data_IF_610278644160
#
_entry.id   IF_610278644160
#
_cell.length_a   1.000
_cell.length_b   1.000
_cell.length_c   1.000
_cell.angle_alpha   90.00
_cell.angle_beta   90.00
_cell.angle_gamma   90.00
#
_symmetry.space_group_name_H-M   'P 1'
#
loop_
_entity.id
_entity.type
_entity.pdbx_description
1 polymer ?
#
# COMPACT_ATOMS: atom_id res chain seq x y z
N UNK A 1 21.79 6.38 0.15
CA UNK A 1 20.65 7.28 -0.20
C UNK A 1 19.22 7.62 0.95
N UNK A 2 18.58 8.39 1.52
CA UNK A 2 17.79 8.68 2.43
C UNK A 2 16.51 8.82 1.58
N UNK A 3 16.21 7.79 0.86
CA UNK A 3 14.73 7.87 0.25
C UNK A 3 13.77 6.80 0.23
N UNK A 4 12.86 6.92 0.25
CA UNK A 4 11.56 5.72 0.37
C UNK A 4 10.39 6.22 -0.58
N UNK A 5 9.83 4.74 -0.74
CA UNK A 5 8.49 4.92 -0.91
C UNK A 5 7.84 3.50 -1.14
N UNK A 6 6.68 3.24 -1.13
CA UNK A 6 5.91 1.67 -1.19
C UNK A 6 5.12 1.70 -2.20
N UNK A 7 5.55 2.51 -3.67
CA UNK A 7 4.70 1.43 -5.05
C UNK A 7 5.88 0.52 -5.45
N UNK A 8 5.93 -0.39 -5.53
CA UNK A 8 6.71 -1.89 -6.60
C UNK A 8 6.43 -3.01 -5.62
N UNK A 9 7.02 -4.00 -5.96
CA UNK A 9 7.17 -5.30 -5.59
C UNK A 9 7.60 -5.66 -4.30
N UNK A 10 8.04 -5.18 -3.97
CA UNK A 10 9.27 -5.45 -2.40
C UNK A 10 9.83 -7.00 -2.42
N UNK A 11 10.13 -7.26 -3.19
CA UNK A 11 10.95 -8.15 -3.76
C UNK A 11 12.54 -8.33 -4.60
N UNK A 12 13.21 -6.63 -4.75
CA UNK A 12 14.09 -6.58 -5.19
C UNK A 12 13.85 -6.60 -7.10
N UNK A 13 12.28 -6.32 -7.35
CA UNK A 13 12.49 -7.06 -9.09
C UNK A 13 12.15 -5.84 -9.63
N UNK A 14 11.96 -4.59 -8.85
CA UNK A 14 11.62 -2.98 -9.10
C UNK A 14 12.55 -2.54 -10.16
N UNK A 15 12.19 -2.37 -11.54
CA UNK A 15 13.13 -0.72 -12.19
C UNK A 15 14.15 -0.54 -11.84
N UNK A 16 13.78 0.63 -10.31
CA UNK A 16 14.95 1.18 -9.30
C UNK A 16 15.70 0.05 -8.82
N UNK A 17 15.54 -1.26 -8.25
CA UNK A 17 16.63 -2.20 -7.55
C UNK A 17 17.00 -2.79 -9.08
N UNK A 18 16.57 -3.28 -9.62
CA UNK A 18 17.54 -3.66 -10.61
C UNK A 18 18.48 -2.93 -11.40
N UNK A 19 18.56 -1.27 -11.38
CA UNK A 19 19.51 -0.39 -11.80
C UNK A 19 20.48 -0.44 -10.69
N UNK A 20 20.04 -0.36 -9.69
CA UNK A 20 20.46 -0.02 -8.33
C UNK A 20 21.95 -1.54 -8.32
N UNK A 21 21.24 -2.35 -8.65
CA UNK A 21 21.70 -3.83 -8.55
C UNK A 21 22.94 -3.85 -9.65
N UNK A 22 22.95 -3.44 -11.07
CA UNK A 22 23.28 -3.08 -12.12
C UNK A 22 24.55 -2.25 -11.50
N UNK A 23 24.28 -0.92 -11.00
CA UNK A 23 25.24 0.33 -10.51
C UNK A 23 26.83 -0.48 -9.67
N UNK A 24 26.07 -1.98 -8.89
CA UNK A 24 27.03 -1.94 -7.59
C UNK A 24 28.13 -3.10 -8.53
N UNK A 25 29.52 -2.81 -8.08
CA UNK A 25 30.52 -3.36 -8.65
C UNK A 25 31.47 -3.32 -7.81
N UNK A 26 32.77 -3.96 -8.17
CA UNK A 26 34.20 -3.57 -7.37
C UNK A 26 34.55 -2.16 -7.31
N UNK A 27 34.61 -2.09 -5.52
CA UNK A 27 34.43 -0.20 -5.54
C UNK A 27 33.42 0.65 -5.60
N UNK A 28 31.84 0.15 -6.05
CA UNK A 28 31.14 0.65 -6.17
C UNK A 28 29.95 -0.16 -4.89
N UNK A 29 29.25 0.92 -4.26
CA UNK A 29 28.28 0.65 -3.32
C UNK A 29 27.66 1.03 -2.96
N UNK A 30 26.56 0.37 -2.47
CA UNK A 30 24.72 1.66 -2.73
C UNK A 30 24.46 1.36 -0.95
N UNK A 31 24.11 2.35 -0.15
CA UNK A 31 23.94 2.43 0.81
C UNK A 31 22.39 2.99 1.26
N UNK A 32 21.45 2.08 1.64
CA UNK A 32 19.79 2.76 1.48
C UNK A 32 19.79 2.65 2.67
N UNK A 33 18.26 3.48 3.24
CA UNK A 33 18.04 3.58 4.10
C UNK A 33 16.03 2.39 4.32
N UNK A 34 16.40 2.02 5.49
CA UNK A 34 15.39 1.11 5.52
C UNK A 34 14.12 1.17 5.45
N UNK A 35 14.13 3.06 5.73
CA UNK A 35 12.40 3.40 6.15
C UNK A 35 12.25 4.07 7.28
N UNK A 36 11.48 4.43 7.88
CA UNK A 36 10.89 4.96 9.04
C UNK A 36 9.35 4.81 9.05
N UNK A 37 8.45 3.92 8.15
CA UNK A 37 7.28 3.81 8.11
C UNK A 37 6.79 2.71 9.00
N UNK A 38 7.35 1.97 10.18
CA UNK A 38 7.06 0.86 10.44
C UNK A 38 6.31 0.91 11.94
N UNK A 39 5.34 1.94 12.31
CA UNK A 39 4.40 2.13 12.66
C UNK A 39 2.87 2.57 12.33
N UNK A 40 2.99 2.49 10.68
CA UNK A 40 2.02 3.55 9.73
C UNK A 40 1.07 2.18 9.36
N UNK A 41 0.92 1.16 9.87
CA UNK A 41 -0.07 0.04 9.44
C UNK A 41 -0.19 0.46 7.64
N UNK A 42 0.85 0.57 6.95
CA UNK A 42 0.90 1.04 5.98
C UNK A 42 0.75 -0.13 4.85
N UNK A 43 0.83 -1.54 5.57
CA UNK A 43 0.93 -2.81 4.91
C UNK A 43 -0.27 -3.80 5.38
N UNK A 44 -0.78 -4.10 4.55
CA UNK A 44 -1.71 -5.62 4.89
C UNK A 44 -1.66 -6.92 3.70
N UNK A 45 -1.79 -7.63 4.50
CA UNK A 45 -1.79 -8.97 4.10
C UNK A 45 -2.62 -10.35 3.88
N UNK A 46 -2.90 -10.56 2.79
CA UNK A 46 -3.88 -11.83 3.15
C UNK A 46 -3.32 -13.28 2.15
N UNK A 47 -3.14 -14.57 2.65
CA UNK A 47 -3.10 -15.52 1.80
C UNK A 47 -4.57 -16.08 1.64
N UNK A 48 -5.10 -16.29 0.40
CA UNK A 48 -6.41 -16.79 -0.01
C UNK A 48 -6.61 -18.34 0.71
N UNK A 49 -7.05 -18.70 1.17
CA UNK A 49 -7.25 -20.03 2.18
C UNK A 49 -8.61 -20.45 1.30
N UNK A 50 -8.58 -22.23 0.94
CA UNK A 50 -9.66 -22.91 0.54
C UNK A 50 -11.03 -22.15 1.14
N UNK A 51 -12.10 -21.53 0.14
CA UNK A 51 -13.41 -21.17 0.07
C UNK A 51 -13.00 -19.80 0.56
N UNK A 52 -11.75 -19.01 0.65
CA UNK A 52 -11.82 -17.47 0.43
C UNK A 52 -11.57 -17.46 -1.16
N UNK A 53 -12.20 -16.49 -1.02
CA UNK A 53 -12.23 -15.83 -2.47
C UNK A 53 -11.76 -14.14 -2.75
N UNK A 54 -11.46 -13.83 -1.60
CA UNK A 54 -10.88 -12.19 -1.52
C UNK A 54 -10.13 -11.87 -0.47
N UNK A 55 -9.42 -10.60 -0.04
CA UNK A 55 -9.02 -9.46 0.29
C UNK A 55 -9.87 -8.61 0.58
N UNK A 56 -10.11 -7.96 1.41
CA UNK A 56 -10.94 -6.40 1.96
C UNK A 56 -10.23 -5.79 2.24
N UNK A 57 -10.35 -4.68 2.16
CA UNK A 57 -9.47 -3.62 3.16
C UNK A 57 -10.04 -2.03 3.02
N UNK A 58 -10.19 -1.27 4.11
CA UNK A 58 -10.79 0.16 3.79
C UNK A 58 -9.02 1.35 3.82
N UNK A 59 -9.00 2.33 3.31
CA UNK A 59 -8.09 3.20 3.35
C UNK A 59 -8.43 4.37 4.68
N UNK A 60 -7.78 4.34 5.08
CA UNK A 60 -7.91 5.78 6.46
C UNK A 60 -6.94 6.44 5.58
N UNK A 61 -7.52 8.21 5.71
CA UNK A 61 -6.52 8.86 5.18
C UNK A 61 -5.95 9.41 6.54
N UNK A 62 -4.76 9.97 6.75
CA UNK A 62 -4.11 10.84 7.33
C UNK A 62 -4.98 12.31 7.23
N UNK A 63 -5.70 12.83 8.83
CA UNK A 63 -6.43 13.80 8.90
C UNK A 63 -6.22 15.49 8.40
N UNK A 64 -4.54 15.35 7.72
CA UNK A 64 -4.08 16.62 7.24
C UNK A 64 -4.76 17.57 5.96
N UNK A 65 -6.42 16.76 6.14
CA UNK A 65 -6.90 17.66 4.84
C UNK A 65 -7.32 19.00 4.96
N UNK A 66 -7.11 19.61 6.48
CA UNK A 66 -7.04 20.59 6.88
C UNK A 66 -6.03 22.19 6.04
N UNK A 67 -5.04 20.96 6.11
CA UNK A 67 -3.85 21.58 5.16
C UNK A 67 -3.88 21.93 4.11
N UNK A 68 -4.11 21.06 3.03
CA UNK A 68 -3.96 20.63 1.95
C UNK A 68 -5.08 20.28 0.90
N UNK A 69 -6.40 20.56 1.40
CA UNK A 69 -7.91 21.07 0.70
C UNK A 69 -8.02 19.48 -0.15
N UNK A 70 -7.42 18.40 -0.02
CA UNK A 70 -7.29 17.24 -0.77
C UNK A 70 -6.93 16.25 0.03
N UNK A 71 -7.55 14.82 -0.52
CA UNK A 71 -6.93 13.51 0.09
C UNK A 71 -6.51 12.57 -1.21
N UNK A 72 -5.37 12.73 -1.21
CA UNK A 72 -3.96 11.54 -1.97
C UNK A 72 -3.87 10.23 -1.09
N UNK A 73 -3.66 9.45 -1.93
CA UNK A 73 -2.92 8.21 -1.94
C UNK A 73 -3.11 7.54 -2.76
N UNK A 74 -1.80 6.94 -2.71
CA UNK A 74 -1.88 5.04 -3.92
C UNK A 74 -2.06 4.11 -2.80
N UNK A 75 -2.58 3.11 -2.95
CA UNK A 75 -2.86 1.55 -3.00
C UNK A 75 -2.07 0.98 -4.14
N UNK A 76 -1.26 0.10 -3.63
CA UNK A 76 -0.37 -0.80 -4.34
C UNK A 76 0.04 -2.08 -4.21
N UNK A 77 -0.57 -2.82 -5.05
CA UNK A 77 -0.65 -4.54 -4.88
C UNK A 77 -0.71 -5.70 -5.49
N UNK A 78 0.09 -6.13 -4.82
CA UNK A 78 0.51 -7.74 -5.80
C UNK A 78 0.09 -8.85 -4.95
N UNK A 79 0.08 -9.88 -6.02
CA UNK A 79 -0.13 -10.64 -5.81
C UNK A 79 1.10 -12.05 -6.19
N UNK A 80 0.81 -13.29 -6.04
CA UNK A 80 1.74 -14.04 -6.25
C UNK A 80 2.51 -14.49 -7.85
N UNK A 81 3.51 -14.50 -8.36
CA UNK A 81 4.10 -15.24 -9.59
C UNK A 81 3.13 -15.72 -10.61
N UNK A 82 2.55 -15.57 -11.55
CA UNK A 82 1.70 -16.28 -12.46
C UNK A 82 0.39 -16.54 -12.08
N UNK A 83 0.11 -15.79 -10.91
CA UNK A 83 -1.61 -16.19 -10.00
C UNK A 83 -2.17 -14.53 -10.37
N UNK A 84 -3.16 -14.45 -11.17
CA UNK A 84 -3.93 -13.66 -11.91
C UNK A 84 -5.49 -13.05 -10.62
N UNK A 85 -5.31 -11.37 -10.54
CA UNK A 85 -5.49 -10.52 -10.09
C UNK A 85 -6.83 -10.23 -10.46
N UNK A 86 -8.10 -9.63 -10.13
CA UNK A 86 -9.07 -8.64 -10.12
C UNK A 86 -9.45 -8.53 -8.57
N UNK A 87 -9.68 -6.60 -9.36
CA UNK A 87 -9.75 -5.38 -8.35
C UNK A 87 -11.34 -4.74 -8.37
N UNK A 88 -11.45 -4.72 -7.49
CA UNK A 88 -12.86 -3.45 -7.30
C UNK A 88 -12.48 -2.13 -6.57
N UNK A 89 -13.26 -1.37 -6.54
CA UNK A 89 -12.88 0.05 -5.43
C UNK A 89 -14.43 0.01 -5.04
N UNK A 90 -14.74 -0.17 -3.80
CA UNK A 90 -16.02 0.55 -3.77
C UNK A 90 -16.14 1.93 -2.03
N UNK A 91 -17.42 1.86 -1.66
CA UNK A 91 -17.32 3.30 -0.71
C UNK A 91 -18.20 2.80 0.22
N UNK A 92 -17.72 2.40 1.23
CA UNK A 92 -18.12 1.99 2.75
C UNK A 92 -19.09 2.89 3.56
N UNK A 93 -20.15 3.11 3.82
CA UNK A 93 -20.51 3.62 5.06
C UNK A 93 -20.66 3.04 6.48
N UNK A 94 -19.85 3.53 7.20
CA UNK A 94 -19.53 2.88 8.59
C UNK A 94 -20.34 2.99 9.40
N UNK A 95 -21.16 3.57 9.36
CA UNK A 95 -22.29 3.98 10.46
C UNK A 95 -23.49 2.81 9.89
N UNK A 96 -23.92 2.67 8.85
CA UNK A 96 -24.96 2.09 7.99
C UNK A 96 -24.30 0.49 7.93
N UNK A 97 -22.96 0.01 8.07
CA UNK A 97 -21.91 -0.56 7.96
C UNK A 97 -22.26 -1.67 6.58
N UNK A 98 -22.76 -0.84 5.48
CA UNK A 98 -22.48 -1.55 4.02
C UNK A 98 -21.94 -0.32 3.17
N UNK A 99 -21.44 -1.01 2.47
CA UNK A 99 -21.23 -0.79 1.05
C UNK A 99 -22.42 0.08 0.05
N UNK A 100 -21.99 0.92 -0.31
CA UNK A 100 -22.69 2.43 -0.82
C UNK A 100 -22.78 2.43 -2.26
N UNK A 101 -21.53 2.18 -2.73
CA UNK A 101 -20.94 1.87 -4.01
C UNK A 101 -20.04 1.15 -4.02
N UNK A 102 -20.38 0.55 -5.71
CA UNK A 102 -19.04 -0.39 -6.38
C UNK A 102 -18.94 -0.05 -7.59
N UNK A 103 -17.42 -0.22 -7.78
CA UNK A 103 -17.11 -0.01 -9.53
C UNK A 103 -17.04 -1.28 -10.05
N UNK A 104 -17.13 -1.47 -11.15
CA UNK A 104 -16.82 -2.69 -12.13
C UNK A 104 -15.45 -3.32 -11.42
N UNK A 105 -15.46 -4.53 -12.16
CA UNK A 105 -13.95 -5.73 -11.30
C UNK A 105 -13.23 -4.95 -12.42
N UNK A 106 -11.56 -4.86 -12.62
CA UNK A 106 -10.36 -4.95 -13.38
C UNK A 106 -9.30 -6.31 -13.22
N UNK A 107 -8.46 -6.73 -14.40
CA UNK A 107 -8.06 -8.27 -13.65
C UNK A 107 -7.01 -7.20 -14.44
N UNK A 108 -5.88 -8.22 -13.71
CA UNK A 108 -4.76 -8.12 -14.50
C UNK A 108 -3.52 -8.85 -15.56
N UNK A 109 -5.03 -9.78 -15.90
CA UNK A 109 -5.36 -9.98 -17.13
C UNK A 109 -5.31 -9.25 -18.39
N UNK A 110 -5.05 -7.95 -18.05
CA UNK A 110 -5.34 -7.08 -19.39
C UNK A 110 -4.52 -5.94 -18.77
N UNK A 111 -3.72 -5.30 -19.62
CA UNK A 111 -2.91 -4.04 -18.55
C UNK A 111 -3.81 -2.81 -19.16
N UNK A 112 -4.42 -2.33 -17.93
CA UNK A 112 -5.71 -1.05 -18.27
C UNK A 112 -5.13 -0.03 -17.44
N UNK A 113 -5.77 1.70 -17.50
CA UNK A 113 -5.64 2.48 -16.71
C UNK A 113 -7.12 2.64 -16.96
N UNK A 114 -7.91 2.93 -15.85
CA UNK A 114 -9.52 3.66 -16.06
C UNK A 114 -9.75 4.13 -14.45
N UNK A 115 -10.22 5.63 -15.33
CA UNK A 115 -10.62 6.73 -14.26
C UNK A 115 -12.26 5.56 -13.98
N UNK A 116 -12.54 5.79 -12.26
CA UNK A 116 -13.63 5.45 -11.99
C UNK A 116 -14.40 6.77 -11.46
N UNK A 117 -15.50 6.43 -11.69
CA UNK A 117 -16.61 7.69 -11.03
C UNK A 117 -16.41 7.99 -10.17
N UNK A 118 -16.60 8.95 -9.41
CA UNK A 118 -16.84 8.98 -8.16
C UNK A 118 -17.92 9.04 -7.32
N UNK A 119 -18.21 8.19 -6.77
CA UNK A 119 -19.97 7.45 -6.49
C UNK A 119 -20.19 8.27 -5.22
N UNK A 120 -19.69 9.44 -4.78
CA UNK A 120 -20.47 10.55 -3.50
C UNK A 120 -20.24 11.55 -3.51
N UNK A 121 -20.30 11.80 -4.90
CA UNK A 121 -20.66 13.21 -5.57
C UNK A 121 -19.24 14.53 -4.89
N UNK A 122 -17.90 14.21 -4.10
CA UNK A 122 -17.25 14.17 -4.30
C UNK A 122 -16.29 14.96 -5.51
N UNK A 123 -15.65 16.10 -5.10
CA UNK A 123 -14.70 16.16 -6.35
C UNK A 123 -13.85 15.42 -6.28
N UNK A 124 -12.79 14.89 -7.40
CA UNK A 124 -11.70 14.65 -7.75
C UNK A 124 -11.61 13.13 -8.32
N UNK A 125 -10.39 12.53 -8.33
CA UNK A 125 -10.70 11.23 -9.17
C UNK A 125 -9.85 10.07 -8.30
N UNK A 126 -10.73 8.51 -8.99
CA UNK A 126 -9.79 7.50 -8.25
C UNK A 126 -9.60 6.66 -9.65
N UNK A 127 -8.53 6.14 -9.88
CA UNK A 127 -7.69 5.49 -11.00
C UNK A 127 -7.65 4.61 -10.09
N UNK A 128 -8.16 3.32 -11.26
CA UNK A 128 -7.73 1.77 -10.90
C UNK A 128 -6.40 1.42 -12.37
N UNK A 129 -5.28 0.76 -12.00
CA UNK A 129 -4.40 0.24 -13.64
C UNK A 129 -4.13 -1.05 -12.92
N UNK A 130 -4.36 -2.10 -14.07
CA UNK A 130 -4.28 -3.60 -13.79
C UNK A 130 -2.78 -3.57 -14.65
N UNK A 131 -1.96 -4.85 -14.38
CA UNK A 131 -0.84 -5.18 -15.08
C UNK A 131 -0.11 -6.57 -14.68
N UNK A 132 0.28 -6.81 -15.30
CA UNK A 132 1.63 -8.47 -15.00
C UNK A 132 3.11 -7.82 -15.38
N UNK A 133 3.28 -7.81 -14.07
CA UNK A 133 4.94 -7.60 -14.50
C UNK A 133 5.80 -8.31 -15.15
N UNK A 134 6.36 -8.02 -16.34
CA UNK A 134 7.26 -8.68 -16.90
C UNK A 134 8.35 -9.55 -16.43
N UNK A 135 8.76 -9.01 -15.08
CA UNK A 135 10.39 -9.20 -14.84
C UNK A 135 9.85 -10.65 -13.84
N UNK A 136 8.73 -10.21 -12.65
CA UNK A 136 8.71 -11.23 -11.78
C UNK A 136 7.07 -12.33 -11.81
N UNK A 137 6.79 -12.02 -13.07
CA UNK A 137 5.37 -12.28 -13.14
C UNK A 137 4.04 -12.08 -12.72
N UNK A 138 4.11 -11.32 -11.08
CA UNK A 138 3.04 -11.09 -10.41
C UNK A 138 2.10 -9.84 -10.90
N UNK A 139 1.08 -10.18 -10.95
CA UNK A 139 -0.28 -9.55 -10.99
C UNK A 139 -0.25 -7.68 -10.14
N UNK A 140 -0.13 -6.89 -11.02
CA UNK A 140 -0.11 -5.69 -9.95
C UNK A 140 -1.03 -4.95 -10.50
N UNK A 141 -2.02 -4.14 -9.11
CA UNK A 141 -2.75 -3.35 -9.02
C UNK A 141 -2.93 -2.48 -8.28
N UNK A 142 -2.66 -0.91 -8.91
CA UNK A 142 -2.57 0.35 -8.26
C UNK A 142 -3.93 1.16 -8.36
N UNK A 143 -4.30 1.47 -7.30
CA UNK A 143 -5.32 2.50 -6.89
C UNK A 143 -5.17 3.99 -6.25
N UNK A 144 -5.16 4.65 -7.59
CA UNK A 144 -4.82 6.05 -7.32
C UNK A 144 -5.75 6.76 -6.50
N UNK A 145 -5.80 7.49 -5.78
CA UNK A 145 -7.06 8.22 -4.38
C UNK A 145 -6.44 9.81 -5.05
N UNK A 146 -7.43 10.61 -5.31
CA UNK A 146 -7.25 12.05 -5.22
C UNK A 146 -8.39 12.38 -5.34
N UNK A 147 -9.02 13.11 -4.05
CA UNK A 147 -10.75 13.42 -3.71
C UNK A 147 -10.29 14.78 -2.65
N UNK A 148 -11.26 15.70 -3.30
CA UNK A 148 -11.75 16.62 -2.55
C UNK A 148 -12.64 16.79 -2.47
N UNK A 149 -13.18 16.95 -1.48
CA UNK A 149 -14.78 17.37 -0.45
C UNK A 149 -14.98 15.98 -0.12
N UNK A 150 -14.66 14.79 0.04
CA UNK A 150 -15.11 13.95 0.42
C UNK A 150 -15.16 13.40 2.00
N UNK A 151 -16.56 13.13 2.30
CA UNK A 151 -16.72 12.95 3.67
C UNK A 151 -15.99 11.83 3.88
N UNK A 152 -14.93 11.73 4.92
CA UNK A 152 -14.14 10.79 5.20
C UNK A 152 -14.60 10.46 6.95
N UNK A 153 -15.46 11.07 7.31
CA UNK A 153 -16.06 10.67 8.75
C UNK A 153 -16.82 9.67 8.64
N UNK A 154 -17.74 9.62 7.68
CA UNK A 154 -18.64 8.44 7.76
C UNK A 154 -18.78 7.53 6.46
N UNK A 155 -17.69 7.85 5.20
CA UNK A 155 -17.90 7.00 4.17
C UNK A 155 -16.18 6.65 3.85
N UNK A 156 -15.56 5.38 3.96
CA UNK A 156 -14.36 4.82 3.27
C UNK A 156 -14.44 4.29 2.02
N UNK A 157 -13.02 4.73 1.20
CA UNK A 157 -12.86 4.26 0.13
C UNK A 157 -12.52 2.62 0.44
N UNK A 158 -12.77 2.06 0.01
CA UNK A 158 -11.93 0.49 0.76
C UNK A 158 -12.01 -0.06 -1.57
N UNK A 159 -11.29 -1.47 -0.80
CA UNK A 159 -10.80 -2.14 -1.91
C UNK A 159 -11.16 -3.54 -1.49
N UNK A 160 -11.64 -4.20 -2.69
CA UNK A 160 -11.75 -5.74 -2.96
C UNK A 160 -10.74 -6.41 -3.89
N UNK A 161 -9.53 -7.06 -3.48
CA UNK A 161 -8.86 -8.20 -4.07
C UNK A 161 -9.24 -9.71 -4.31
N UNK A 162 -9.60 -10.15 -5.43
CA UNK A 162 -9.77 -11.28 -5.64
C UNK A 162 -8.99 -12.31 -6.39
N UNK A 163 -8.60 -13.61 -6.23
CA UNK A 163 -7.54 -14.07 -7.28
C UNK A 163 -7.87 -15.98 -6.76
N UNK A 164 -6.85 -16.53 -7.02
CA UNK A 164 -7.08 -18.14 -7.23
C UNK A 164 -6.79 -18.16 -5.80
N UNK A 165 -7.38 -19.37 -5.09
CA UNK A 165 -6.85 -20.30 -3.78
C UNK A 165 -5.10 -20.37 -3.55
N UNK A 166 -4.44 -20.35 -2.08
CA UNK A 166 -3.09 -20.29 -2.28
C UNK A 166 -2.21 -18.79 -2.89
N UNK A 167 -3.05 -18.01 -3.15
CA UNK A 167 -2.41 -16.73 -3.26
C UNK A 167 -2.37 -15.89 -2.58
N UNK A 168 -0.47 -15.13 -1.90
CA UNK A 168 -0.66 -14.05 -0.86
C UNK A 168 -1.08 -12.92 -1.93
N UNK A 169 -1.97 -12.03 -1.57
CA UNK A 169 -1.86 -10.65 -1.44
C UNK A 169 -1.34 -9.93 -0.43
N UNK A 170 -0.49 -8.73 -0.99
CA UNK A 170 0.28 -7.76 -0.25
C UNK A 170 -0.19 -6.56 -0.92
N UNK A 171 -0.39 -5.11 -0.02
CA UNK A 171 -1.26 -3.99 -0.49
C UNK A 171 -0.34 -3.23 0.22
N UNK A 172 0.11 -2.18 -0.11
CA UNK A 172 0.57 -1.26 0.75
C UNK A 172 0.14 0.30 0.27
N UNK A 173 -0.09 0.61 1.30
CA UNK A 173 -0.77 2.56 0.76
C UNK A 173 0.61 3.32 1.30
N UNK A 174 0.56 4.92 0.75
CA UNK A 174 1.59 5.80 0.50
C UNK A 174 1.76 6.11 2.13
N UNK A 175 2.71 6.22 2.49
CA UNK A 175 2.94 6.55 4.01
C UNK A 175 3.17 7.95 4.29
N UNK A 176 2.53 8.30 5.24
CA UNK A 176 1.95 9.70 5.91
C UNK A 176 0.68 10.46 5.00
N UNK A 177 0.06 9.75 3.74
CA UNK A 177 -1.38 10.48 3.22
C UNK A 177 -2.37 9.53 3.82
N UNK A 178 -1.95 7.94 3.96
CA UNK A 178 -3.02 7.19 4.73
C UNK A 178 -2.25 5.33 4.85
N UNK A 179 -3.37 5.18 5.74
CA UNK A 179 -3.20 4.27 6.38
C UNK A 179 -3.93 3.13 5.56
N UNK A 180 -4.35 1.32 5.52
CA UNK A 180 -5.08 0.26 5.91
C UNK A 180 -5.34 0.06 7.32
N UNK A 181 -6.93 -0.24 7.32
CA UNK A 181 -7.91 -0.29 8.38
C UNK A 181 -8.86 -1.39 8.02
N UNK A 182 -9.27 -1.84 8.91
CA UNK A 182 -10.52 -2.28 9.31
C UNK A 182 -11.79 -2.06 10.16
N UNK A 183 -11.39 -0.92 10.78
CA UNK A 183 -12.23 0.20 11.72
C UNK A 183 -12.89 -1.00 12.58
N UNK A 184 -12.27 -2.07 13.44
CA UNK A 184 -13.20 -3.06 13.80
C UNK A 184 -14.12 -4.12 13.26
N UNK A 185 -14.62 -3.93 11.64
CA UNK A 185 -15.05 -5.11 11.24
C UNK A 185 -14.16 -6.07 10.34
N UNK A 186 -14.41 -7.58 11.63
CA UNK A 186 -13.62 -8.63 11.07
C UNK A 186 -13.95 -8.73 8.70
N UNK A 187 -14.53 -8.62 8.01
CA UNK A 187 -14.76 -8.73 6.90
C UNK A 187 -13.69 -7.98 6.64
N UNK A 188 -12.91 -7.24 6.81
CA UNK A 188 -11.74 -6.01 6.37
C UNK A 188 -10.51 -7.33 7.08
N UNK A 189 -9.57 -6.65 6.31
CA UNK A 189 -7.85 -7.38 6.46
C UNK A 189 -7.92 -5.75 7.08
N UNK A 190 -7.27 -5.89 8.63
CA UNK A 190 -6.53 -4.27 8.81
C UNK A 190 -4.88 -4.49 8.18
N UNK A 191 -4.80 -3.29 8.44
CA UNK A 191 -3.13 -2.89 8.31
C UNK A 191 -2.33 -3.63 9.27
N UNK A 192 -0.88 -3.85 9.22
CA UNK A 192 -0.35 -3.94 9.84
C UNK A 192 1.54 -3.36 9.60
N UNK A 193 2.29 -3.46 10.24
CA UNK A 193 3.34 -3.06 10.81
C UNK A 193 5.21 -4.09 9.89
N UNK A 194 4.14 -4.94 9.25
CA UNK A 194 5.18 -5.71 8.60
C UNK A 194 5.64 -5.19 7.43
N UNK A 195 6.69 -5.76 7.10
CA UNK A 195 7.10 -5.26 5.08
C UNK A 195 7.28 -4.06 4.62
N UNK A 196 7.23 -3.21 5.67
CA UNK A 196 7.68 -1.50 5.81
C UNK A 196 8.98 -1.05 5.12
N UNK A 197 9.51 -1.94 4.81
CA UNK A 197 11.07 -1.20 4.59
C UNK A 197 10.54 -0.98 2.79
N UNK A 198 11.15 0.59 2.51
CA UNK A 198 10.87 0.92 1.30
C UNK A 198 11.54 0.92 -0.23
N UNK A 199 11.08 0.61 -1.04
CA UNK A 199 11.55 0.98 -2.48
C UNK A 199 12.85 1.12 -2.60
N UNK A 200 12.91 1.99 -2.69
CA UNK A 200 14.15 2.91 -2.73
C UNK A 200 15.09 2.63 -1.60
N UNK A 201 16.37 1.80 -1.76
CA UNK A 201 17.24 1.59 -0.81
C UNK A 201 16.66 0.23 -0.11
N UNK A 202 15.83 -0.12 0.17
CA UNK A 202 15.17 -1.91 1.30
C UNK A 202 15.25 -2.89 0.53
N UNK A 203 15.02 -2.88 -0.56
CA UNK A 203 14.46 -3.57 -1.37
C UNK A 203 15.74 -4.46 -2.16
N UNK A 204 16.56 -3.85 -2.55
CA UNK A 204 17.53 -4.34 -3.73
C UNK A 204 18.13 -6.10 -2.78
N UNK A 205 18.76 -6.21 -4.05
CA UNK A 205 19.57 -7.60 -3.63
C UNK A 205 20.65 -7.44 -3.32
N UNK A 206 21.36 -6.13 -3.48
CA UNK A 206 23.22 -5.64 -3.53
C UNK A 206 23.11 -4.55 -2.44
N UNK A 207 21.89 -3.94 -2.50
CA UNK A 207 21.96 -2.75 -1.36
C UNK A 207 22.10 -3.07 -0.02
N UNK A 208 22.92 -2.46 0.71
CA UNK A 208 23.58 -2.58 2.23
C UNK A 208 22.48 -1.34 2.47
N UNK A 209 21.35 -2.43 3.08
CA UNK A 209 20.11 -1.94 3.75
C UNK A 209 20.70 -1.21 5.22
N UNK A 210 20.26 -0.02 5.76
CA UNK A 210 20.76 0.35 6.96
C UNK A 210 19.35 1.01 8.06
N UNK A 211 18.92 0.41 8.58
CA UNK A 211 17.83 1.06 9.68
C UNK A 211 18.36 1.30 11.02
N UNK A 212 17.45 2.55 11.55
CA UNK A 212 18.13 3.10 12.97
C UNK A 212 17.75 2.33 13.89
N UNK A 213 18.21 1.81 15.35
CA UNK A 213 17.61 1.42 16.43
C UNK A 213 17.50 2.23 17.71
N UNK A 214 17.20 1.95 18.60
CA UNK A 214 17.01 3.21 19.86
C UNK A 214 17.56 2.12 20.81
N UNK A 215 18.91 2.86 21.20
CA UNK A 215 19.46 2.13 22.46
C UNK A 215 18.87 2.17 23.54
N UNK A 216 18.98 1.01 24.75
CA UNK A 216 17.84 1.08 25.66
C UNK A 216 18.49 1.76 26.61
N UNK A 217 19.42 2.13 26.84
CA UNK A 217 20.16 3.64 27.41
C UNK A 217 19.73 5.03 27.24
N UNK A 218 18.27 5.13 27.49
CA UNK A 218 17.22 6.36 27.25
C UNK A 218 17.55 6.89 28.65
N UNK A 219 18.59 7.46 28.93
CA UNK A 219 18.42 8.35 30.19
C UNK A 219 17.65 9.25 30.24
N UNK A 220 16.25 9.30 30.74
CA UNK A 220 15.37 10.03 31.14
C UNK A 220 15.76 11.35 32.08
N UNK A 221 16.29 12.55 31.26
CA UNK A 221 16.87 13.79 31.50
C UNK A 221 15.43 14.32 31.99
N UNK A 222 14.55 14.10 32.37
CA UNK A 222 13.19 14.63 33.19
C UNK A 222 13.64 14.70 34.81
N UNK A 223 14.41 13.68 35.55
CA UNK A 223 14.39 13.48 36.95
C UNK A 223 15.74 14.40 37.46
N UNK A 224 16.51 15.07 36.44
CA UNK A 224 17.47 15.90 36.89
C UNK A 224 17.23 17.04 37.32
N UNK A 225 15.54 17.76 38.16
CA UNK A 225 16.12 18.95 38.97
C UNK A 225 15.83 18.60 40.18
N UNK A 226 17.42 19.23 40.34
CA UNK A 226 17.67 19.53 41.41
C UNK A 226 17.42 21.15 41.88
#
# INVERSE_FOLDING_TARGET
MSLGYHIGPHDGTSTFDRICDELQGEGRLLVGASGNEAEYNIHATKTLKKGDTNMKSLVEFVSNWYLYGSMTSTVDIWGDAEKQLSARVFVYDILNKKEVYSSESFSTTTSTSKKISNPTGADGNIYISTATNPYNKKGNITIDLNLSSFDNRNYYIGFEISGPEETTINAWTDAYMSWLSNFGNSEFTNGDNNSTMGEIGGTGKRIITVGAYTSCNYIDHKNSSM
#
